data_IF_246475348303
#
_entry.id   IF_246475348303
#
_cell.length_a   1.000
_cell.length_b   1.000
_cell.length_c   1.000
_cell.angle_alpha   90.00
_cell.angle_beta   90.00
_cell.angle_gamma   90.00
#
_symmetry.space_group_name_H-M   'P 1'
#
loop_
_entity.id
_entity.type
_entity.pdbx_description
1 polymer ?
#
# COMPACT_ATOMS: atom_id res chain seq x y z
N UNK A 1 -6.47 16.69 -4.49
CA UNK A 1 -5.98 15.86 -4.87
C UNK A 1 -6.69 14.75 -5.22
N UNK A 2 -7.52 14.10 -5.94
CA UNK A 2 -8.34 13.00 -6.39
C UNK A 2 -7.12 11.84 -6.31
N UNK A 3 -7.71 10.90 -5.44
CA UNK A 3 -7.12 9.40 -5.27
C UNK A 3 -7.43 8.86 -6.57
N UNK A 4 -5.56 7.91 -6.10
CA UNK A 4 -6.18 6.87 -7.18
C UNK A 4 -7.66 6.05 -7.33
N UNK A 5 -8.29 5.39 -7.88
CA UNK A 5 -9.14 4.28 -7.89
C UNK A 5 -8.73 2.90 -7.31
N UNK A 6 -9.23 2.39 -6.25
CA UNK A 6 -8.86 1.25 -6.43
C UNK A 6 -9.46 0.14 -7.39
N UNK A 7 -9.41 -1.23 -7.12
CA UNK A 7 -9.17 -2.21 -8.91
C UNK A 7 -10.73 -2.36 -9.26
N UNK A 8 -11.58 -2.11 -8.62
CA UNK A 8 -13.31 -1.73 -8.70
C UNK A 8 -13.34 -1.01 -9.15
N UNK A 9 -12.60 0.23 -9.04
CA UNK A 9 -13.44 1.68 -10.01
C UNK A 9 -12.36 1.28 -11.25
N UNK A 10 -11.69 0.15 -11.51
CA UNK A 10 -11.38 0.31 -12.97
C UNK A 10 -11.91 -0.72 -14.16
N UNK A 11 -12.94 -1.54 -13.53
CA UNK A 11 -13.93 -2.54 -13.97
C UNK A 11 -14.85 -1.94 -14.95
N UNK A 12 -15.49 -0.62 -14.64
CA UNK A 12 -16.28 -0.42 -15.87
C UNK A 12 -15.42 0.40 -16.97
N UNK A 13 -14.58 1.16 -16.51
CA UNK A 13 -13.48 1.74 -17.83
C UNK A 13 -12.87 1.18 -18.25
N UNK A 14 -12.59 -0.01 -17.91
CA UNK A 14 -12.19 -1.50 -18.62
C UNK A 14 -12.61 -1.81 -19.90
N UNK A 15 -14.34 -2.00 -19.25
CA UNK A 15 -15.45 -2.60 -20.08
C UNK A 15 -15.30 -1.43 -21.41
N UNK A 16 -16.08 -0.09 -21.10
CA UNK A 16 -15.94 1.06 -22.10
C UNK A 16 -14.58 1.04 -22.76
N UNK A 17 -13.88 0.87 -22.67
CA UNK A 17 -12.77 0.72 -23.98
C UNK A 17 -12.91 -0.22 -24.32
N UNK A 18 -13.36 -1.33 -24.12
CA UNK A 18 -13.46 -2.98 -24.57
C UNK A 18 -14.59 -3.30 -26.10
N UNK A 19 -15.55 -1.93 -25.32
CA UNK A 19 -16.83 -1.95 -26.18
C UNK A 19 -17.20 -2.13 -27.51
N UNK A 20 -15.73 -1.73 -28.52
CA UNK A 20 -15.81 -1.79 -29.71
C UNK A 20 -15.75 -3.31 -30.75
N UNK A 21 -15.73 -4.34 -29.59
CA UNK A 21 -15.64 -5.99 -29.74
C UNK A 21 -14.35 -6.31 -30.30
N UNK A 22 -13.18 -5.09 -30.31
CA UNK A 22 -11.94 -5.57 -31.09
C UNK A 22 -11.22 -6.45 -30.29
N UNK A 23 -10.71 -7.77 -30.31
CA UNK A 23 -9.71 -8.02 -29.56
C UNK A 23 -8.53 -7.39 -29.57
N UNK A 24 -8.12 -7.60 -28.61
CA UNK A 24 -6.99 -6.27 -27.72
C UNK A 24 -5.82 -7.21 -27.06
N UNK A 25 -4.29 -6.59 -27.17
CA UNK A 25 -3.73 -7.46 -26.01
C UNK A 25 -3.23 -6.66 -24.60
N UNK A 26 -3.46 -6.93 -24.15
CA UNK A 26 -3.36 -6.11 -22.28
C UNK A 26 -2.39 -4.64 -22.42
N UNK A 27 -1.29 -4.65 -23.09
CA UNK A 27 -0.58 -3.49 -23.35
C UNK A 27 -0.93 -2.40 -24.20
N UNK A 28 -2.33 -2.19 -25.40
CA UNK A 28 -2.51 -1.92 -26.27
C UNK A 28 -4.01 -1.23 -25.37
N UNK A 29 -4.82 -2.11 -24.82
CA UNK A 29 -5.75 -1.43 -23.72
C UNK A 29 -5.67 -0.93 -22.75
N UNK A 30 -4.57 -1.34 -21.55
CA UNK A 30 -4.34 -0.19 -20.43
C UNK A 30 -4.21 0.99 -20.45
N UNK A 31 -3.47 1.56 -21.38
CA UNK A 31 -3.08 2.15 -21.35
C UNK A 31 -4.63 3.60 -21.81
N UNK A 32 -5.22 2.94 -22.72
CA UNK A 32 -6.64 3.43 -22.87
C UNK A 32 -7.35 3.29 -21.74
N UNK A 33 -7.68 2.11 -21.12
CA UNK A 33 -8.33 2.29 -19.34
C UNK A 33 -7.70 3.66 -18.74
N UNK A 34 -6.73 3.80 -18.73
CA UNK A 34 -6.00 4.87 -17.76
C UNK A 34 -6.55 5.80 -18.05
N UNK A 35 -6.36 6.22 -19.21
CA UNK A 35 -7.20 7.33 -20.32
C UNK A 35 -8.35 7.58 -19.58
N UNK A 36 -9.51 6.70 -20.28
CA UNK A 36 -10.91 6.51 -19.52
C UNK A 36 -11.01 6.76 -18.02
N UNK A 37 -10.17 6.16 -16.98
CA UNK A 37 -10.54 6.53 -15.82
C UNK A 37 -10.03 7.75 -15.31
N UNK A 38 -9.69 8.67 -16.20
CA UNK A 38 -8.99 9.87 -16.01
C UNK A 38 -7.66 10.14 -15.37
N UNK A 39 -6.83 8.91 -15.02
CA UNK A 39 -5.63 9.16 -14.61
C UNK A 39 -4.93 10.36 -14.69
N UNK A 40 -4.25 10.87 -13.51
CA UNK A 40 -2.97 12.14 -13.58
C UNK A 40 -2.01 11.27 -13.88
N UNK A 41 -1.36 12.41 -14.02
CA UNK A 41 0.23 11.81 -14.83
C UNK A 41 0.54 11.70 -13.69
N UNK A 42 0.70 11.95 -12.67
CA UNK A 42 1.24 11.66 -11.31
C UNK A 42 0.58 9.90 -10.44
N UNK A 43 -0.01 9.88 -10.93
CA UNK A 43 -1.16 8.65 -10.67
C UNK A 43 -0.52 7.77 -11.76
N UNK A 44 -0.19 7.59 -13.08
CA UNK A 44 0.36 6.97 -14.06
C UNK A 44 1.81 6.49 -13.48
N UNK A 45 2.69 7.24 -12.67
CA UNK A 45 3.66 7.25 -12.09
C UNK A 45 3.91 6.37 -10.90
N UNK A 46 2.68 5.71 -10.13
CA UNK A 46 2.60 5.40 -9.02
C UNK A 46 3.29 4.03 -8.99
N UNK A 47 3.97 3.88 -8.34
CA UNK A 47 4.91 2.63 -7.95
C UNK A 47 3.72 1.91 -6.63
N UNK A 48 4.07 0.69 -6.69
CA UNK A 48 3.61 -0.37 -5.53
C UNK A 48 4.73 -0.18 -4.33
N UNK A 49 4.47 -0.28 -2.87
CA UNK A 49 5.80 0.01 -2.06
C UNK A 49 7.13 -0.97 -2.38
N UNK A 50 6.49 -2.13 -2.79
CA UNK A 50 7.48 -2.97 -3.27
C UNK A 50 8.44 -2.45 -4.43
N UNK A 51 8.09 -1.26 -5.09
CA UNK A 51 8.94 -0.70 -6.14
C UNK A 51 9.03 -1.88 -7.57
N UNK A 52 7.74 -3.06 -7.58
CA UNK A 52 7.95 -4.15 -8.56
C UNK A 52 6.93 -3.64 -10.09
N UNK A 53 6.14 -3.12 -9.69
CA UNK A 53 5.27 -2.40 -10.51
C UNK A 53 4.70 -1.39 -10.17
N UNK A 54 4.49 -0.77 -11.05
CA UNK A 54 3.11 0.62 -11.58
C UNK A 54 2.08 0.13 -10.93
N UNK A 55 1.36 0.79 -9.66
CA UNK A 55 -0.08 0.22 -9.22
C UNK A 55 -1.43 0.62 -9.81
N UNK A 56 -1.36 1.41 -10.93
CA UNK A 56 -2.58 1.21 -11.38
C UNK A 56 -2.36 0.16 -12.33
N UNK A 57 -1.60 -0.36 -12.89
CA UNK A 57 -1.70 -1.40 -13.84
C UNK A 57 -1.84 -2.35 -12.87
N UNK A 58 -1.43 -2.48 -11.65
CA UNK A 58 -1.53 -3.91 -11.06
C UNK A 58 -3.30 -3.65 -11.01
N UNK A 59 -3.91 -3.02 -10.45
CA UNK A 59 -5.37 -2.64 -10.63
C UNK A 59 -6.41 -3.10 -11.48
N UNK A 60 -5.43 -2.39 -12.94
CA UNK A 60 -6.44 -2.82 -13.99
C UNK A 60 -6.16 -4.45 -13.93
N UNK A 61 -4.98 -4.75 -14.01
CA UNK A 61 -4.93 -6.68 -13.70
C UNK A 61 -6.03 -7.19 -13.05
N UNK A 62 -6.39 -6.76 -12.05
CA UNK A 62 -7.12 -7.55 -11.18
C UNK A 62 -8.60 -7.28 -11.77
N UNK A 63 -9.15 -6.04 -12.08
CA UNK A 63 -10.46 -5.83 -12.59
C UNK A 63 -10.52 -6.63 -13.74
N UNK A 64 -9.66 -6.41 -14.65
CA UNK A 64 -9.47 -7.54 -15.65
C UNK A 64 -9.94 -9.29 -15.22
N UNK A 65 -8.80 -9.75 -14.26
CA UNK A 65 -8.91 -11.01 -14.04
C UNK A 65 -10.45 -11.22 -13.67
N UNK A 66 -11.01 -10.30 -12.52
CA UNK A 66 -12.46 -10.28 -11.88
C UNK A 66 -13.48 -10.69 -13.15
N UNK A 67 -13.33 -9.68 -14.02
CA UNK A 67 -14.39 -9.67 -15.21
C UNK A 67 -14.34 -10.73 -16.32
N UNK A 68 -12.99 -11.59 -16.15
CA UNK A 68 -12.81 -12.46 -17.32
C UNK A 68 -13.48 -13.46 -16.11
N UNK A 69 -13.54 -13.40 -14.95
CA UNK A 69 -13.73 -15.32 -14.30
C UNK A 69 -14.95 -14.50 -14.06
N UNK A 70 -15.98 -13.81 -14.43
CA UNK A 70 -17.82 -13.37 -14.31
C UNK A 70 -18.06 -13.86 -15.67
N UNK A 71 -17.40 -13.90 -16.37
CA UNK A 71 -18.28 -13.96 -17.83
C UNK A 71 -17.79 -12.85 -18.68
N UNK A 72 -17.66 -11.27 -18.27
CA UNK A 72 -18.13 -10.29 -18.85
C UNK A 72 -17.00 -9.69 -19.57
N UNK A 73 -15.85 -10.59 -19.59
CA UNK A 73 -14.41 -10.56 -20.53
C UNK A 73 -14.25 -11.87 -21.44
N UNK A 74 -13.79 -11.64 -22.18
CA UNK A 74 -13.01 -13.66 -22.60
C UNK A 74 -11.77 -13.27 -23.05
N UNK A 75 -11.28 -14.21 -22.85
CA UNK A 75 -9.86 -14.38 -23.17
C UNK A 75 -9.35 -15.34 -24.23
N UNK A 76 -9.61 -14.72 -25.93
CA UNK A 76 -9.23 -15.93 -26.42
C UNK A 76 -8.18 -16.39 -27.38
N UNK A 77 -6.86 -15.29 -27.06
CA UNK A 77 -5.12 -15.89 -26.54
C UNK A 77 -5.07 -15.40 -25.65
N UNK A 78 -3.50 -15.76 -25.22
CA UNK A 78 -2.86 -15.46 -23.72
C UNK A 78 -2.51 -13.84 -23.85
N UNK A 79 -2.80 -13.20 -23.03
CA UNK A 79 -2.80 -11.38 -23.33
C UNK A 79 -3.51 -10.76 -24.22
N UNK A 80 -4.59 -11.56 -24.84
CA UNK A 80 -5.84 -10.97 -25.64
C UNK A 80 -6.61 -11.18 -25.26
N UNK A 81 -7.74 -9.65 -25.14
CA UNK A 81 -9.29 -9.93 -24.69
C UNK A 81 -10.38 -9.40 -25.21
N UNK A 82 -11.18 -9.42 -25.18
CA UNK A 82 -12.66 -9.42 -25.51
C UNK A 82 -13.98 -9.55 -24.87
N UNK A 83 -14.62 -7.98 -25.05
CA UNK A 83 -15.74 -8.08 -24.63
C UNK A 83 -17.14 -9.12 -24.48
N UNK A 84 -17.93 -9.39 -23.76
CA UNK A 84 -19.28 -10.10 -24.13
C UNK A 84 -20.48 -9.27 -23.60
N UNK A 85 -21.43 -9.90 -24.52
CA UNK A 85 -22.63 -9.48 -24.62
C UNK A 85 -22.74 -9.53 -22.96
N UNK A 86 -22.59 -10.04 -21.79
CA UNK A 86 -22.55 -9.43 -20.34
C UNK A 86 -22.26 -8.43 -20.28
N UNK A 87 -20.48 -8.50 -20.10
CA UNK A 87 -19.55 -6.90 -20.13
C UNK A 87 -20.23 -6.03 -20.65
N UNK A 88 -21.20 -5.74 -22.09
CA UNK A 88 -21.70 -4.81 -22.24
C UNK A 88 -23.22 -4.34 -21.67
N UNK A 89 -23.54 -5.72 -21.09
CA UNK A 89 -25.05 -5.22 -19.91
C UNK A 89 -24.37 -4.67 -19.12
N UNK A 90 -23.38 -5.14 -18.49
CA UNK A 90 -23.08 -4.15 -17.55
C UNK A 90 -22.77 -2.90 -17.43
N UNK A 91 -22.17 -2.63 -18.55
CA UNK A 91 -21.93 -1.03 -18.69
C UNK A 91 -23.38 0.06 -18.84
N UNK A 92 -24.10 -1.14 -19.19
CA UNK A 92 -25.63 -0.26 -18.89
C UNK A 92 -26.39 -0.51 -17.80
N UNK A 93 -25.58 -1.48 -16.64
CA UNK A 93 -26.70 -1.65 -15.71
C UNK A 93 -25.69 -1.03 -14.39
N UNK A 94 -23.98 -0.37 -14.67
CA UNK A 94 -23.67 0.54 -13.89
C UNK A 94 -22.62 1.46 -14.72
N UNK A 95 -23.26 2.48 -15.23
CA UNK A 95 -22.95 3.46 -16.38
C UNK A 95 -22.07 4.02 -15.45
N UNK A 96 -21.66 4.00 -14.00
CA UNK A 96 -20.69 5.47 -13.35
C UNK A 96 -19.74 4.17 -12.05
N UNK A 97 -19.73 2.93 -12.72
CA UNK A 97 -19.12 2.20 -11.80
C UNK A 97 -19.88 1.28 -10.96
N UNK A 98 -19.12 -0.27 -10.28
CA UNK A 98 -19.85 -0.89 -9.88
C UNK A 98 -18.64 -1.56 -8.56
N UNK A 99 -19.23 -1.74 -7.59
CA UNK A 99 -18.54 -2.79 -6.78
C UNK A 99 -18.36 -4.37 -7.08
N UNK A 100 -17.69 -5.05 -6.94
CA UNK A 100 -17.38 -6.38 -6.80
C UNK A 100 -18.95 -7.00 -6.09
N UNK A 101 -19.87 -6.84 -4.94
CA UNK A 101 -20.28 -7.23 -4.72
C UNK A 101 -21.61 -7.08 -5.15
N UNK A 102 -21.69 -5.76 -6.34
CA UNK A 102 -22.81 -5.77 -7.09
C UNK A 102 -22.95 -6.35 -8.18
N UNK A 103 -21.78 -7.08 -8.72
CA UNK A 103 -21.31 -8.22 -9.94
C UNK A 103 -21.51 -9.32 -9.43
N UNK A 104 -21.21 -9.51 -8.69
CA UNK A 104 -21.42 -10.99 -7.99
C UNK A 104 -22.91 -11.84 -7.80
N UNK A 105 -23.11 -10.59 -7.17
CA UNK A 105 -25.25 -11.02 -6.90
C UNK A 105 -25.76 -11.25 -8.04
N UNK A 106 -25.71 -10.75 -9.30
CA UNK A 106 -25.74 -10.77 -10.49
C UNK A 106 -25.27 -11.93 -10.87
N UNK A 107 -24.34 -12.65 -10.42
CA UNK A 107 -24.64 -13.86 -11.00
C UNK A 107 -25.35 -15.42 -10.41
N UNK A 108 -26.34 -14.85 -8.78
CA UNK A 108 -27.27 -15.25 -7.95
C UNK A 108 -28.44 -15.81 -8.46
N UNK A 109 -28.62 -15.07 -9.88
CA UNK A 109 -29.67 -15.20 -10.67
C UNK A 109 -29.62 -16.10 -12.00
N UNK A 110 -30.14 -17.04 -12.19
CA UNK A 110 -29.80 -18.64 -13.18
C UNK A 110 -30.17 -17.90 -14.45
N UNK A 111 -30.78 -16.89 -14.45
CA UNK A 111 -31.41 -16.13 -15.80
C UNK A 111 -30.05 -14.94 -16.36
N UNK A 112 -29.26 -14.46 -15.93
CA UNK A 112 -28.04 -13.74 -15.67
C UNK A 112 -27.09 -13.81 -16.83
N UNK A 113 -26.64 -13.09 -17.49
CA UNK A 113 -25.18 -13.55 -18.53
C UNK A 113 -24.29 -13.89 -17.76
N UNK A 114 -24.35 -13.03 -16.54
CA UNK A 114 -22.96 -13.12 -15.11
C UNK A 114 -23.37 -14.68 -14.82
N UNK A 115 -21.83 -14.98 -14.86
CA UNK A 115 -21.66 -16.38 -14.63
C UNK A 115 -20.48 -16.50 -13.45
N UNK A 116 -20.30 -16.44 -12.37
CA UNK A 116 -18.91 -16.75 -11.63
C UNK A 116 -18.84 -17.79 -12.54
N UNK A 117 -16.93 -17.89 -12.21
CA UNK A 117 -16.23 -19.25 -12.17
C UNK A 117 -16.02 -19.71 -10.96
N UNK A 118 -16.69 -20.79 -10.91
CA UNK A 118 -16.69 -21.66 -9.49
C UNK A 118 -15.63 -22.82 -10.02
N UNK A 119 -13.90 -22.38 -9.40
CA UNK A 119 -13.00 -23.83 -9.34
C UNK A 119 -13.66 -25.18 -9.09
N UNK A 120 -13.62 -26.04 -9.46
CA UNK A 120 -13.92 -26.90 -8.87
C UNK A 120 -13.58 -27.27 -7.36
N UNK A 121 -13.40 -27.68 -6.05
CA UNK A 121 -12.97 -27.62 -5.17
C UNK A 121 -12.33 -28.53 -5.38
N UNK A 122 -11.07 -28.60 -5.55
CA UNK A 122 -9.85 -29.45 -4.66
C UNK A 122 -10.29 -29.79 -3.45
N UNK A 123 -10.31 -30.55 -2.42
CA UNK A 123 -11.09 -30.56 -1.21
C UNK A 123 -10.59 -29.55 0.13
N UNK A 124 -11.58 -29.21 0.87
CA UNK A 124 -12.15 -28.13 1.71
C UNK A 124 -10.66 -28.13 2.80
N UNK A 125 -10.22 -26.85 2.77
CA UNK A 125 -10.08 -26.36 4.50
C UNK A 125 -10.93 -25.22 4.57
N UNK A 126 -11.72 -25.49 6.14
CA UNK A 126 -13.03 -25.02 6.21
C UNK A 126 -12.73 -23.92 6.59
N UNK A 127 -13.62 -22.53 6.82
CA UNK A 127 -13.68 -21.41 7.75
C UNK A 127 -13.02 -20.76 8.49
N UNK A 128 -12.35 -19.18 7.71
CA UNK A 128 -12.40 -17.89 8.36
C UNK A 128 -12.67 -17.11 7.32
N UNK A 129 -13.76 -16.67 6.67
CA UNK A 129 -14.05 -15.45 5.97
C UNK A 129 -15.06 -14.75 7.20
N UNK A 130 -13.60 -14.19 7.92
CA UNK A 130 -14.02 -12.89 8.97
C UNK A 130 -14.51 -12.39 8.07
N UNK A 131 -15.67 -11.32 7.98
CA UNK A 131 -16.07 -10.12 7.07
C UNK A 131 -15.21 -9.60 6.97
N UNK A 132 -14.27 -9.38 5.97
CA UNK A 132 -13.34 -8.44 5.29
C UNK A 132 -13.70 -7.14 5.05
N UNK A 133 -13.56 -5.95 5.75
CA UNK A 133 -13.84 -4.86 6.04
C UNK A 133 -14.09 -3.98 4.34
N UNK A 134 -15.05 -3.43 4.21
CA UNK A 134 -15.16 -3.03 2.63
C UNK A 134 -13.71 -1.93 2.16
N UNK A 135 -13.35 -1.84 3.26
CA UNK A 135 -11.81 -1.23 2.60
C UNK A 135 -10.71 -2.33 2.25
N UNK A 136 -10.51 -3.74 2.82
CA UNK A 136 -9.77 -4.57 2.28
C UNK A 136 -10.31 -5.36 1.12
N UNK A 137 -11.60 -5.31 0.77
CA UNK A 137 -12.08 -5.61 -0.37
C UNK A 137 -11.81 -4.90 -1.78
N UNK A 138 -11.41 -3.43 -1.26
CA UNK A 138 -11.08 -2.92 -2.24
C UNK A 138 -9.45 -3.12 -2.54
N UNK A 139 -9.11 -2.89 -2.01
CA UNK A 139 -7.75 -3.85 -2.14
C UNK A 139 -7.07 -4.48 -3.30
N UNK A 140 -5.93 -4.77 -3.96
CA UNK A 140 -5.99 -5.95 -4.36
C UNK A 140 -5.05 -6.89 -3.17
N UNK A 141 -4.53 -8.13 -3.70
CA UNK A 141 -3.86 -8.81 -2.42
C UNK A 141 -2.41 -8.73 -2.11
N UNK A 142 -1.68 -8.11 -2.86
CA UNK A 142 -0.24 -7.34 -2.63
C UNK A 142 -0.59 -6.47 -2.01
N UNK A 143 -1.44 -5.41 -2.46
CA UNK A 143 -1.84 -4.13 -1.73
C UNK A 143 -2.08 -4.68 -0.06
N UNK A 144 -3.26 -5.57 0.03
CA UNK A 144 -3.32 -6.15 1.33
C UNK A 144 -2.39 -6.49 2.50
N UNK A 145 -1.24 -7.53 1.85
CA UNK A 145 0.05 -8.13 2.61
C UNK A 145 0.88 -6.81 2.47
N UNK A 146 0.80 -6.02 2.20
CA UNK A 146 1.53 -4.54 2.20
C UNK A 146 1.11 -3.97 3.17
N UNK A 147 -0.11 -3.54 2.95
CA UNK A 147 -1.05 -2.71 5.08
C UNK A 147 -0.93 -3.42 5.65
N UNK A 148 -0.91 -4.85 5.75
CA UNK A 148 -0.65 -5.82 6.66
C UNK A 148 0.50 -5.60 7.77
N UNK A 149 1.90 -5.91 6.67
CA UNK A 149 3.22 -5.47 6.89
C UNK A 149 3.37 -3.81 7.15
N UNK A 150 2.77 -3.08 6.48
CA UNK A 150 2.65 -1.25 7.90
C UNK A 150 2.49 -1.40 9.17
N UNK A 151 1.16 -2.41 8.94
CA UNK A 151 0.37 -1.93 10.46
C UNK A 151 1.40 -2.77 11.31
N UNK A 152 1.76 -4.09 10.93
CA UNK A 152 2.82 -4.91 11.79
C UNK A 152 4.53 -3.54 12.51
N UNK A 153 4.24 -3.32 11.44
CA UNK A 153 5.69 -1.61 11.36
C UNK A 153 5.22 -0.81 12.44
N UNK A 154 3.93 -0.39 12.15
CA UNK A 154 3.81 0.86 12.49
C UNK A 154 3.19 0.32 14.35
N UNK A 155 2.66 -0.64 14.74
CA UNK A 155 2.26 -1.39 15.96
C UNK A 155 3.52 -1.57 16.98
N UNK A 156 5.07 -2.43 15.98
CA UNK A 156 6.30 -2.76 16.78
C UNK A 156 7.07 -1.02 16.69
N UNK A 157 6.97 -0.64 15.65
CA UNK A 157 7.47 1.45 16.14
C UNK A 157 6.42 1.99 17.43
N UNK A 158 5.44 1.39 17.83
CA UNK A 158 4.88 1.93 19.09
C UNK A 158 4.85 1.26 19.97
N UNK A 159 5.37 -0.04 20.32
CA UNK A 159 5.71 -0.62 20.89
C UNK A 159 7.13 -0.47 21.76
N UNK A 160 8.57 -0.43 20.30
CA UNK A 160 9.61 0.55 20.78
C UNK A 160 9.28 1.80 21.06
N UNK A 161 8.55 2.43 20.91
CA UNK A 161 8.78 3.79 21.33
C UNK A 161 8.42 3.57 23.12
N UNK A 162 7.11 3.23 23.21
CA UNK A 162 6.61 3.11 24.67
C UNK A 162 7.75 2.54 24.84
N UNK A 163 8.26 1.06 25.00
CA UNK A 163 9.57 0.29 26.09
C UNK A 163 11.03 1.71 26.13
N UNK A 164 11.12 2.44 25.03
CA UNK A 164 12.13 3.44 25.59
C UNK A 164 11.97 4.43 26.16
N UNK A 165 10.22 4.91 26.07
CA UNK A 165 9.95 6.11 27.45
C UNK A 165 10.29 5.34 28.65
N UNK A 166 9.99 4.03 28.93
CA UNK A 166 10.20 3.25 30.20
C UNK A 166 11.42 2.94 31.12
N UNK A 167 12.11 3.02 30.29
CA UNK A 167 13.38 2.86 30.62
C UNK A 167 14.48 4.35 30.92
N UNK A 168 14.84 4.03 32.00
CA UNK A 168 15.76 4.69 32.79
C UNK A 168 16.45 6.04 31.59
N UNK A 169 16.71 7.45 32.25
CA UNK A 169 17.01 8.41 31.39
C UNK A 169 18.64 8.16 30.48
N UNK A 170 19.23 7.37 31.26
CA UNK A 170 20.81 7.25 30.89
C UNK A 170 20.72 6.45 29.48
N UNK A 171 19.53 5.31 29.71
CA UNK A 171 19.52 4.31 28.95
C UNK A 171 18.75 4.53 27.35
N UNK A 172 18.14 6.38 27.58
CA UNK A 172 17.33 6.46 26.26
C UNK A 172 18.30 7.40 25.68
N UNK A 173 19.13 7.97 26.55
CA UNK A 173 20.10 9.38 26.11
C UNK A 173 21.12 8.24 25.07
N UNK A 174 21.66 7.07 25.77
CA UNK A 174 22.53 6.21 24.83
C UNK A 174 22.04 5.70 23.79
N UNK A 175 20.47 5.29 24.05
CA UNK A 175 20.15 5.19 22.72
C UNK A 175 19.76 5.70 21.19
N UNK A 176 19.54 7.35 21.78
CA UNK A 176 19.43 7.86 21.10
C UNK A 176 20.56 8.45 20.28
N UNK A 177 22.04 8.39 20.89
CA UNK A 177 23.40 8.84 20.94
C UNK A 177 23.63 7.10 19.96
N UNK A 178 23.31 6.21 20.27
CA UNK A 178 23.63 4.88 19.20
C UNK A 178 22.47 5.13 18.21
N UNK A 179 21.44 5.52 18.00
CA UNK A 179 20.93 5.40 16.42
C UNK A 179 21.04 6.90 15.60
N UNK A 180 21.83 7.54 16.32
CA UNK A 180 22.10 8.86 14.98
C UNK A 180 23.61 8.34 14.34
N UNK A 181 24.51 7.47 15.50
CA UNK A 181 25.82 6.97 14.88
C UNK A 181 24.97 5.93 13.83
N UNK A 182 24.12 4.97 13.65
CA UNK A 182 23.81 4.16 12.67
C UNK A 182 23.32 4.59 11.59
N UNK A 183 22.60 5.60 12.26
CA UNK A 183 22.00 6.40 10.84
C UNK A 183 23.36 7.60 10.12
N UNK A 184 24.44 7.50 10.58
CA UNK A 184 25.45 7.79 9.98
C UNK A 184 26.04 9.18 10.22
N UNK A 185 25.46 9.70 11.45
CA UNK A 185 25.68 11.27 11.81
C UNK A 185 27.41 11.20 12.65
N UNK A 186 27.75 9.83 12.66
CA UNK A 186 29.44 10.17 13.07
C UNK A 186 30.24 9.66 11.86
N UNK A 187 30.33 10.33 10.92
CA UNK A 187 31.44 10.74 9.69
C UNK A 187 32.06 9.60 9.98
N UNK A 188 33.10 10.29 9.56
CA UNK A 188 34.81 9.03 9.00
C UNK A 188 35.36 8.34 10.05
N UNK A 189 34.70 8.77 11.71
CA UNK A 189 35.16 8.21 12.60
C UNK A 189 34.22 7.29 13.59
N UNK A 190 32.50 7.03 13.49
CA UNK A 190 31.53 6.68 13.84
C UNK A 190 31.68 6.91 15.57
N UNK A 191 32.25 7.90 16.04
CA UNK A 191 32.70 7.93 17.26
C UNK A 191 31.54 8.96 17.96
N UNK A 192 30.65 8.28 18.72
CA UNK A 192 29.55 9.17 20.17
C UNK A 192 29.80 8.63 21.02
N UNK A 193 29.84 9.78 21.99
CA UNK A 193 29.40 9.15 23.03
C UNK A 193 28.59 10.10 24.27
N UNK A 194 27.51 9.38 25.16
CA UNK A 194 26.79 9.67 26.14
C UNK A 194 28.13 10.63 27.45
N UNK A 195 27.42 11.95 27.75
CA UNK A 195 27.60 12.41 28.56
C UNK A 195 27.38 12.63 29.78
N UNK A 196 28.05 13.13 31.16
CA UNK A 196 27.65 12.61 32.65
C UNK A 196 26.55 13.09 33.12
N UNK A 197 25.62 11.80 33.11
CA UNK A 197 24.50 12.45 33.87
C UNK A 197 24.30 13.78 34.75
N UNK A 198 25.09 14.32 35.34
CA UNK A 198 25.31 15.52 36.04
C UNK A 198 25.84 17.07 35.63
N UNK A 199 25.86 17.87 35.64
CA UNK A 199 26.86 19.21 35.42
C UNK A 199 27.13 19.30 34.08
N UNK A 200 26.07 19.09 33.32
CA UNK A 200 26.54 18.62 31.73
C UNK A 200 25.98 20.14 31.07
N UNK A 201 25.52 20.65 31.53
CA UNK A 201 24.38 22.05 31.09
C UNK A 201 23.44 21.39 30.11
N UNK A 202 22.51 20.36 29.78
CA UNK A 202 21.68 19.57 29.38
C UNK A 202 22.19 19.14 28.18
N UNK A 203 22.88 18.72 27.73
CA UNK A 203 23.97 18.16 26.21
C UNK A 203 23.62 16.49 26.63
N UNK A 204 23.03 15.93 26.41
CA UNK A 204 23.09 14.24 26.95
C UNK A 204 24.22 13.62 25.55
N UNK A 205 24.93 13.82 24.88
CA UNK A 205 25.78 13.47 24.01
C UNK A 205 26.46 14.38 23.22
N UNK A 206 27.46 13.80 22.58
CA UNK A 206 28.37 14.54 21.45
C UNK A 206 28.71 13.11 20.89
N UNK A 207 28.57 13.81 19.24
CA UNK A 207 29.31 13.07 18.07
C UNK A 207 30.02 13.66 17.36
N UNK A 208 31.02 13.28 16.94
CA UNK A 208 32.18 13.70 16.37
C UNK A 208 32.20 13.50 14.86
N UNK A 209 32.15 14.17 14.13
CA UNK A 209 32.17 13.88 12.54
C UNK A 209 33.59 13.73 11.89
N UNK A 210 34.52 14.05 12.63
CA UNK A 210 35.70 13.90 12.09
C UNK A 210 36.64 13.59 12.72
N UNK A 211 38.20 12.83 12.58
CA UNK A 211 39.10 12.56 13.36
C UNK A 211 39.53 12.97 14.15
N UNK A 212 39.63 14.64 13.57
CA UNK A 212 39.84 15.49 14.67
C UNK A 212 39.39 16.16 15.88
N UNK A 213 38.02 16.00 15.90
CA UNK A 213 36.67 16.20 16.94
C UNK A 213 36.59 17.91 16.28
N UNK A 214 36.74 18.28 15.49
CA UNK A 214 36.83 19.41 15.07
C UNK A 214 35.11 20.52 15.08
N UNK A 215 34.40 19.00 13.78
CA UNK A 215 32.81 19.03 13.74
C UNK A 215 32.14 18.12 14.88
N UNK A 216 31.57 18.82 15.58
CA UNK A 216 30.83 18.43 16.68
C UNK A 216 29.26 18.38 16.45
N UNK A 217 28.46 17.13 16.31
CA UNK A 217 27.05 17.32 16.81
C UNK A 217 26.90 17.00 18.89
N UNK A 218 26.20 18.39 19.04
CA UNK A 218 25.71 18.00 20.38
C UNK A 218 24.19 17.82 20.30
N UNK A 219 23.88 16.92 21.35
CA UNK A 219 22.88 16.35 21.32
C UNK A 219 22.09 16.17 22.55
N UNK A 220 20.81 16.36 22.44
CA UNK A 220 19.59 16.63 23.77
C UNK A 220 18.38 15.54 23.43
N UNK A 221 18.71 14.71 24.09
CA UNK A 221 17.32 13.50 23.96
C UNK A 221 16.37 13.77 25.14
N UNK A 222 15.23 14.46 24.71
CA UNK A 222 13.94 14.20 25.55
C UNK A 222 12.92 13.30 25.34
N UNK A 223 12.39 12.45 26.81
CA UNK A 223 11.75 11.96 26.51
C UNK A 223 10.44 12.84 26.33
N UNK A 224 9.42 12.62 25.72
CA UNK A 224 8.17 13.01 25.70
C UNK A 224 7.43 12.08 26.25
N UNK A 225 6.64 12.54 26.97
CA UNK A 225 5.13 11.66 27.88
C UNK A 225 4.14 12.95 27.54
N UNK A 226 2.79 12.22 27.67
CA UNK A 226 1.92 13.33 27.57
C UNK A 226 1.89 14.10 28.54
N UNK A 227 2.75 14.16 29.97
CA UNK A 227 2.91 15.06 31.18
C UNK A 227 4.63 16.23 31.21
N UNK A 228 5.09 15.77 29.77
CA UNK A 228 6.14 16.17 29.67
C UNK A 228 7.00 17.06 28.45
N UNK A 229 6.00 18.38 28.20
CA UNK A 229 6.03 19.50 27.48
C UNK A 229 7.75 19.87 27.50
N UNK A 230 8.06 19.69 26.18
CA UNK A 230 9.55 20.22 25.86
C UNK A 230 9.55 21.66 25.90
N UNK A 231 10.33 21.97 27.31
CA UNK A 231 10.39 23.71 27.66
C UNK A 231 11.99 23.64 26.59
N UNK A 232 12.19 25.22 26.68
CA UNK A 232 13.14 25.56 25.82
C UNK A 232 14.59 25.56 26.85
N UNK A 233 15.61 25.60 26.20
CA UNK A 233 17.26 25.67 26.30
C UNK A 233 17.36 26.53 27.44
#
# INVERSE_FOLDING_TARGET
MAEMPNWEGFMIPTLKVMSDDVIRHWREFQPLVADQARLTAEQKLEMLPSGNAVRYENRIGWAVSFLTNVGALTRPKRGHYQITDAGKHLIELFPNGAKERHIRALGEDPTSPIREYVAKPKDKRVDDAASLSEDDSSMTPIEQVQGGIERIHDEIATELLTRLQDKDPGFFEQAVVDLLLAMGYGGTTGAGSVTQLSNDGGIDGVIDQDILGLNRVYVQAKRYKEDNAVGRP
#
